data_IF_548695306103
#
_entry.id   IF_548695306103
#
_cell.length_a   1.000
_cell.length_b   1.000
_cell.length_c   1.000
_cell.angle_alpha   90.00
_cell.angle_beta   90.00
_cell.angle_gamma   90.00
#
_symmetry.space_group_name_H-M   'P 1'
#
loop_
_entity.id
_entity.type
_entity.pdbx_description
1 polymer ?
#
# COMPACT_ATOMS: atom_id res chain seq x y z
N UNK A 1 -11.63 -7.12 -14.10
CA UNK A 1 -10.83 -6.27 -12.98
C UNK A 1 -12.03 -6.12 -11.68
N UNK A 2 -11.43 -6.34 -10.45
CA UNK A 2 -12.81 -6.32 -9.25
C UNK A 2 -12.18 -4.81 -8.98
N UNK A 3 -12.95 -4.36 -8.07
CA UNK A 3 -13.37 -2.48 -7.51
C UNK A 3 -12.05 -2.73 -6.87
N UNK A 4 -11.60 -4.13 -6.15
CA UNK A 4 -10.41 -4.12 -5.00
C UNK A 4 -8.72 -4.18 -6.24
N UNK A 5 -9.15 -4.40 -7.10
CA UNK A 5 -8.03 -4.39 -8.00
C UNK A 5 -7.62 -3.39 -8.72
N UNK A 6 -8.12 -2.36 -8.52
CA UNK A 6 -8.15 -0.88 -9.33
C UNK A 6 -7.06 -0.27 -8.94
N UNK A 7 -6.26 0.36 -9.57
CA UNK A 7 -5.86 1.44 -9.00
C UNK A 7 -5.06 2.72 -9.79
N UNK A 8 -4.69 4.29 -9.50
CA UNK A 8 -4.55 5.24 -10.19
C UNK A 8 -5.72 5.77 -10.25
N UNK A 9 -5.90 6.93 -10.73
CA UNK A 9 -7.28 8.16 -11.73
C UNK A 9 -6.71 8.09 -12.87
N UNK A 10 -5.72 7.74 -13.82
CA UNK A 10 -5.38 8.16 -15.10
C UNK A 10 -4.17 9.17 -15.09
N UNK A 11 -3.91 9.91 -13.84
CA UNK A 11 -2.66 10.44 -13.97
C UNK A 11 -1.34 9.82 -13.71
N UNK A 12 -0.47 10.27 -14.28
CA UNK A 12 0.91 9.80 -14.27
C UNK A 12 1.07 9.73 -12.38
N UNK A 13 0.73 10.81 -11.99
CA UNK A 13 1.01 11.27 -10.62
C UNK A 13 0.30 9.67 -9.54
N UNK A 14 -0.32 8.87 -10.14
CA UNK A 14 -0.80 8.35 -9.24
C UNK A 14 -0.77 6.99 -10.04
N UNK A 15 -0.06 6.85 -10.31
CA UNK A 15 0.05 4.92 -11.18
C UNK A 15 0.33 4.03 -10.39
N UNK A 16 -0.46 3.13 -10.32
CA UNK A 16 -0.24 1.97 -9.04
C UNK A 16 -0.26 2.42 -7.37
N UNK A 17 -1.14 4.03 -7.07
CA UNK A 17 -1.67 3.64 -5.67
C UNK A 17 -3.16 3.88 -6.19
N UNK A 18 -3.57 3.28 -4.86
CA UNK A 18 -4.51 2.89 -4.78
C UNK A 18 -5.32 4.40 -4.13
N UNK A 19 -5.83 5.53 -5.11
CA UNK A 19 -6.62 6.76 -4.98
C UNK A 19 -7.44 6.72 -3.57
N UNK A 20 -8.51 5.84 -3.65
CA UNK A 20 -9.71 5.62 -3.10
C UNK A 20 -9.12 4.71 -1.59
N UNK A 21 -7.85 4.57 -1.41
CA UNK A 21 -7.68 3.75 -0.27
C UNK A 21 -7.55 4.74 1.08
N UNK A 22 -8.69 4.47 2.11
CA UNK A 22 -8.60 5.70 3.57
C UNK A 22 -7.35 5.33 4.45
N UNK A 23 -6.31 4.64 3.97
CA UNK A 23 -5.18 4.40 5.06
C UNK A 23 -3.69 4.46 3.98
N UNK A 24 -3.12 5.31 4.25
CA UNK A 24 -2.28 5.57 3.56
C UNK A 24 -0.92 4.90 4.65
N UNK A 25 0.01 4.30 3.85
CA UNK A 25 1.44 4.17 4.52
C UNK A 25 2.37 5.16 5.12
N UNK A 26 2.87 5.25 6.18
CA UNK A 26 3.90 6.33 6.77
C UNK A 26 4.77 6.63 5.74
N UNK A 27 5.09 5.55 5.34
CA UNK A 27 6.98 5.53 4.48
C UNK A 27 6.64 5.61 3.05
N UNK A 28 5.66 5.21 2.54
CA UNK A 28 5.10 5.47 0.76
C UNK A 28 3.61 5.59 0.46
N UNK A 29 3.68 6.25 -0.73
CA UNK A 29 2.43 6.74 -1.39
C UNK A 29 1.10 5.92 -1.17
N UNK A 30 1.39 4.34 -1.34
CA UNK A 30 0.38 3.33 -0.76
C UNK A 30 -0.93 3.64 -0.07
N UNK A 31 -1.88 3.63 -0.68
CA UNK A 31 -3.14 3.38 0.37
C UNK A 31 -3.93 2.43 0.61
N UNK A 32 -4.46 1.80 1.42
CA UNK A 32 -5.47 0.72 1.58
C UNK A 32 -6.51 0.61 2.06
N UNK A 33 -7.55 -0.20 1.82
CA UNK A 33 -8.85 -0.18 2.33
C UNK A 33 -9.31 -0.37 3.54
N UNK A 34 -7.86 -0.92 4.54
CA UNK A 34 -8.24 -1.42 6.19
C UNK A 34 -6.68 -1.25 6.43
N UNK A 35 -6.69 -0.46 7.41
CA UNK A 35 -5.78 -0.81 8.54
C UNK A 35 -4.78 -1.68 8.69
N UNK A 36 -5.18 -2.79 8.70
CA UNK A 36 -4.87 -4.26 8.76
C UNK A 36 -3.63 -4.73 7.32
N UNK A 37 -4.35 -4.42 6.37
CA UNK A 37 -3.65 -4.57 5.30
C UNK A 37 -2.29 -3.07 4.78
N UNK A 38 -2.73 -2.50 5.71
CA UNK A 38 -1.86 -1.10 5.64
C UNK A 38 -0.44 -1.76 6.71
N UNK A 39 -0.93 -2.23 7.87
CA UNK A 39 0.18 -2.84 8.37
C UNK A 39 1.20 -4.03 7.81
N UNK A 40 -0.03 -4.83 7.29
CA UNK A 40 0.96 -6.43 6.61
C UNK A 40 1.86 -5.88 5.53
N UNK A 41 1.37 -4.52 4.79
CA UNK A 41 2.48 -3.57 3.73
C UNK A 41 3.68 -3.63 4.40
N UNK A 42 3.40 -2.49 5.54
CA UNK A 42 4.55 -2.03 6.33
C UNK A 42 5.43 -3.24 6.81
N UNK A 43 5.17 -4.44 7.88
CA UNK A 43 5.83 -4.99 7.85
C UNK A 43 6.73 -5.93 7.17
N UNK A 44 6.08 -6.19 5.81
CA UNK A 44 6.15 -6.66 4.85
C UNK A 44 7.73 -5.71 4.05
N UNK A 45 7.24 -4.54 3.84
CA UNK A 45 8.21 -3.91 2.82
C UNK A 45 9.19 -2.81 3.60
N UNK A 46 8.48 -2.36 4.48
CA UNK A 46 9.52 -1.51 5.13
C UNK A 46 9.79 -1.97 7.14
N UNK A 47 9.65 -2.69 7.40
CA UNK A 47 10.10 -3.13 8.48
C UNK A 47 11.46 -3.58 8.46
N UNK A 48 12.23 -2.70 8.94
CA UNK A 48 14.21 -3.05 9.58
C UNK A 48 14.60 -4.71 9.74
N UNK A 49 13.58 -4.79 10.16
CA UNK A 49 14.02 -6.35 10.80
C UNK A 49 13.13 -7.26 9.90
N UNK A 50 12.80 -7.08 8.59
CA UNK A 50 12.18 -8.14 7.68
C UNK A 50 12.83 -9.17 7.51
N UNK A 51 14.01 -9.50 7.06
CA UNK A 51 15.62 -10.49 7.10
C UNK A 51 16.21 -10.51 7.94
N UNK A 52 15.50 -10.88 9.46
CA UNK A 52 15.94 -11.65 9.96
C UNK A 52 16.32 -13.22 9.97
N UNK A 53 17.27 -13.61 8.87
CA UNK A 53 17.54 -15.08 8.53
C UNK A 53 17.91 -15.41 10.09
N UNK A 54 17.22 -17.21 10.03
CA UNK A 54 17.69 -17.63 11.14
C UNK A 54 19.34 -18.37 10.91
#
# INVERSE_FOLDING_TARGET
>A
ITEAAKSGDGTVTNVGIRTTGAHQCPDCRQKFDSEKAKQLHWKFIHDPNRHQED
#
